data_IF_393800511369
#
_entry.id   IF_393800511369
#
_cell.length_a   1.000
_cell.length_b   1.000
_cell.length_c   1.000
_cell.angle_alpha   90.00
_cell.angle_beta   90.00
_cell.angle_gamma   90.00
#
_symmetry.space_group_name_H-M   'P 1'
#
loop_
_entity.id
_entity.type
_entity.pdbx_description
1 polymer ?
#
# COMPACT_ATOMS: atom_id res chain seq x y z
N UNK A 1 41.34 -24.97 -12.80
CA UNK A 1 40.25 -23.64 -12.42
C UNK A 1 39.59 -23.99 -13.52
N UNK A 2 38.09 -24.53 -13.26
CA UNK A 2 36.93 -24.60 -14.54
C UNK A 2 36.64 -23.23 -14.99
N UNK A 3 36.55 -23.28 -16.36
CA UNK A 3 36.08 -21.65 -16.41
C UNK A 3 34.54 -21.79 -16.12
N UNK A 4 33.73 -22.77 -15.87
CA UNK A 4 32.23 -22.61 -15.61
C UNK A 4 32.07 -22.08 -13.99
N UNK A 5 33.20 -22.21 -13.37
CA UNK A 5 33.05 -21.54 -11.59
C UNK A 5 33.56 -20.26 -11.68
N UNK A 6 34.69 -19.87 -12.97
CA UNK A 6 35.10 -18.69 -12.98
C UNK A 6 33.77 -17.86 -13.43
N UNK A 7 33.17 -18.42 -14.61
CA UNK A 7 31.78 -17.39 -15.20
C UNK A 7 30.84 -17.24 -14.02
N UNK A 8 30.56 -18.08 -12.96
CA UNK A 8 29.66 -18.82 -12.15
C UNK A 8 29.85 -17.22 -10.87
N UNK A 9 31.20 -17.11 -10.79
CA UNK A 9 31.74 -16.04 -9.79
C UNK A 9 31.32 -14.38 -10.31
N UNK A 10 31.69 -14.61 -11.57
CA UNK A 10 31.15 -13.01 -12.67
C UNK A 10 30.33 -12.81 -12.32
N UNK A 11 29.44 -13.84 -12.41
CA UNK A 11 27.58 -13.54 -12.60
C UNK A 11 27.09 -13.48 -11.04
N UNK A 12 27.50 -13.90 -10.29
CA UNK A 12 27.43 -13.88 -8.69
C UNK A 12 27.93 -12.48 -8.50
N UNK A 13 28.89 -11.92 -8.63
CA UNK A 13 29.47 -10.17 -8.24
C UNK A 13 29.04 -9.62 -9.50
N UNK A 14 28.43 -9.77 -10.72
CA UNK A 14 27.76 -8.90 -11.51
C UNK A 14 25.83 -8.75 -10.81
N UNK A 15 25.46 -10.15 -10.19
CA UNK A 15 24.15 -9.70 -9.50
C UNK A 15 24.32 -9.18 -8.08
N UNK A 16 25.88 -9.10 -7.25
CA UNK A 16 26.10 -8.56 -6.16
C UNK A 16 26.16 -6.81 -6.12
N UNK A 17 27.06 -6.69 -7.40
CA UNK A 17 26.94 -5.30 -7.56
C UNK A 17 25.50 -4.69 -8.32
N UNK A 18 24.84 -5.17 -9.35
CA UNK A 18 23.16 -4.99 -9.48
C UNK A 18 22.51 -4.87 -8.20
N UNK A 19 22.67 -5.64 -6.94
CA UNK A 19 21.71 -5.60 -5.76
C UNK A 19 22.84 -4.80 -4.78
N UNK A 20 23.72 -4.38 -5.06
CA UNK A 20 24.55 -3.21 -4.11
C UNK A 20 23.98 -1.86 -4.68
N UNK A 21 24.20 -1.92 -6.51
CA UNK A 21 23.78 -0.93 -6.27
C UNK A 21 22.08 -0.26 -6.22
N UNK A 22 21.13 -0.99 -6.84
CA UNK A 22 20.10 -1.05 -6.33
C UNK A 22 19.79 -0.71 -4.32
N UNK A 23 20.70 -1.47 -3.84
CA UNK A 23 20.65 -0.80 -2.57
C UNK A 23 20.87 0.41 -1.55
N UNK A 24 22.34 1.04 -2.41
CA UNK A 24 22.62 2.08 -2.39
C UNK A 24 21.79 3.07 -2.44
N UNK A 25 20.72 3.28 -3.37
CA UNK A 25 19.41 4.07 -3.40
C UNK A 25 18.58 3.92 -2.94
N UNK A 26 18.35 2.92 -2.15
CA UNK A 26 17.45 2.51 -0.85
C UNK A 26 17.65 2.26 0.53
N UNK A 27 18.44 2.94 1.01
CA UNK A 27 19.40 3.29 2.12
C UNK A 27 18.30 4.94 2.61
N UNK A 28 17.62 5.33 1.76
CA UNK A 28 16.74 6.52 2.46
C UNK A 28 15.59 6.06 2.93
N UNK A 29 14.89 4.54 2.54
CA UNK A 29 14.12 3.60 3.50
C UNK A 29 14.70 3.40 4.94
N UNK A 30 15.44 3.14 4.86
CA UNK A 30 16.58 2.76 6.01
C UNK A 30 16.83 3.77 7.25
N UNK A 31 16.48 5.08 7.21
CA UNK A 31 16.39 6.19 7.48
C UNK A 31 15.29 6.22 8.76
N UNK A 32 15.54 6.22 10.23
CA UNK A 32 15.38 6.04 11.22
C UNK A 32 13.75 7.14 11.77
N UNK A 33 13.79 8.01 11.00
CA UNK A 33 13.22 9.30 10.67
C UNK A 33 11.96 9.54 9.79
N UNK A 34 12.69 8.95 8.82
CA UNK A 34 11.21 8.28 7.75
C UNK A 34 11.13 7.10 7.94
N UNK A 35 11.50 6.23 8.29
CA UNK A 35 10.56 4.68 8.41
C UNK A 35 9.77 4.73 9.88
N UNK A 36 9.85 6.20 10.92
CA UNK A 36 9.18 6.36 12.10
C UNK A 36 7.82 7.21 11.55
N UNK A 37 8.13 7.96 10.80
CA UNK A 37 7.08 8.96 10.25
C UNK A 37 5.91 8.18 9.62
N UNK A 38 6.83 7.22 8.06
CA UNK A 38 5.96 5.70 7.71
C UNK A 38 4.72 5.28 8.42
N UNK A 39 5.67 5.25 9.84
CA UNK A 39 5.02 3.84 10.88
C UNK A 39 3.08 4.83 12.01
N UNK A 40 3.76 5.90 12.08
CA UNK A 40 3.08 6.70 12.71
C UNK A 40 1.65 7.57 11.72
N UNK A 41 2.69 7.62 10.08
CA UNK A 41 1.23 7.72 9.28
C UNK A 41 0.27 6.91 9.07
N UNK A 42 0.81 5.59 9.22
CA UNK A 42 0.09 4.23 8.66
C UNK A 42 -1.14 4.23 9.69
N UNK A 43 -0.44 4.26 11.62
CA UNK A 43 -1.32 3.95 12.57
C UNK A 43 -2.59 5.03 12.20
N UNK A 44 -2.16 6.08 12.31
CA UNK A 44 -3.12 7.73 12.14
C UNK A 44 -4.17 7.13 10.82
N UNK A 45 -3.85 7.10 9.77
CA UNK A 45 -4.36 6.97 8.45
C UNK A 45 -5.41 5.69 8.63
N UNK A 46 -4.80 4.19 9.61
CA UNK A 46 -5.90 3.36 10.04
C UNK A 46 -6.69 4.06 10.83
N UNK A 47 -6.66 4.39 12.24
CA UNK A 47 -7.71 4.85 13.27
C UNK A 47 -8.74 6.10 12.28
N UNK A 48 -8.12 6.79 11.31
CA UNK A 48 -8.83 7.44 9.98
C UNK A 48 -10.43 6.71 9.53
N UNK A 49 -9.54 5.72 9.21
CA UNK A 49 -10.01 4.72 8.09
C UNK A 49 -11.49 4.21 9.04
N UNK A 50 -10.88 3.39 10.28
CA UNK A 50 -11.51 2.81 10.73
C UNK A 50 -12.75 3.60 11.61
N UNK A 51 -12.59 4.66 12.24
CA UNK A 51 -13.47 5.60 12.42
C UNK A 51 -14.64 5.69 11.27
N UNK A 52 -14.03 6.15 10.11
CA UNK A 52 -15.00 6.57 9.12
C UNK A 52 -15.89 5.79 9.15
N UNK A 53 -15.49 4.22 9.06
CA UNK A 53 -15.89 3.40 8.53
C UNK A 53 -16.73 2.79 9.39
N UNK A 54 -16.83 3.13 10.77
CA UNK A 54 -17.72 2.66 11.64
C UNK A 54 -18.81 3.49 12.02
N UNK A 55 -18.07 4.89 11.59
CA UNK A 55 -19.84 6.04 11.75
C UNK A 55 -20.22 6.12 10.30
N UNK A 56 -19.88 5.69 9.24
CA UNK A 56 -20.41 5.33 7.85
C UNK A 56 -21.75 4.22 8.10
N UNK A 57 -20.87 2.98 9.06
CA UNK A 57 -22.25 2.07 9.48
C UNK A 57 -22.83 2.48 10.03
N UNK A 58 -23.02 2.90 11.25
CA UNK A 58 -23.95 3.43 11.75
C UNK A 58 -24.92 4.42 11.22
N UNK A 59 -24.78 5.34 10.38
CA UNK A 59 -25.58 5.90 9.90
C UNK A 59 -26.07 5.80 8.14
N UNK A 60 -25.99 4.79 8.14
CA UNK A 60 -26.58 3.64 6.78
C UNK A 60 -27.83 2.41 7.80
N UNK A 61 -26.85 2.48 8.83
CA UNK A 61 -28.39 1.56 9.34
C UNK A 61 -29.54 2.37 9.95
N UNK A 62 -29.32 3.70 10.32
CA UNK A 62 -30.26 4.66 10.83
C UNK A 62 -31.40 4.88 9.72
N UNK A 63 -30.76 5.26 8.51
CA UNK A 63 -31.30 5.82 7.41
C UNK A 63 -32.40 5.11 6.53
N UNK A 64 -32.44 3.60 6.67
CA UNK A 64 -33.28 3.03 6.00
C UNK A 64 -33.29 2.94 4.46
N UNK A 65 -32.18 3.89 3.88
CA UNK A 65 -32.17 4.09 2.13
C UNK A 65 -31.90 3.23 1.86
N UNK A 66 -32.81 2.64 0.59
CA UNK A 66 -32.15 1.87 -0.89
C UNK A 66 -30.79 1.89 -1.09
N UNK A 67 -29.98 0.73 -0.77
CA UNK A 67 -28.98 -0.32 -1.52
C UNK A 67 -28.15 0.26 -2.21
N UNK A 68 -28.48 0.97 -3.50
CA UNK A 68 -27.59 1.77 -4.69
C UNK A 68 -26.72 2.89 -4.89
N UNK A 69 -27.49 4.07 -3.90
CA UNK A 69 -27.09 5.18 -3.85
C UNK A 69 -25.73 5.53 -2.92
N UNK A 70 -26.22 4.96 -1.76
CA UNK A 70 -24.82 4.56 -0.90
C UNK A 70 -24.07 4.04 -1.04
N UNK A 71 -23.74 3.22 -2.06
CA UNK A 71 -22.26 2.55 -1.97
C UNK A 71 -21.44 3.15 -2.88
N UNK A 72 -22.37 3.92 -4.23
CA UNK A 72 -21.44 5.37 -4.70
C UNK A 72 -21.29 6.25 -3.46
N UNK A 73 -21.77 6.27 -3.06
CA UNK A 73 -21.21 7.69 -1.97
C UNK A 73 -19.90 6.62 -1.18
N UNK A 74 -20.31 5.62 -0.66
CA UNK A 74 -19.03 5.19 0.03
C UNK A 74 -17.59 5.18 -0.56
N UNK A 75 -17.65 4.55 -2.01
CA UNK A 75 -16.95 4.40 -2.72
C UNK A 75 -16.12 5.73 -3.24
N UNK A 76 -16.84 6.81 -3.23
CA UNK A 76 -16.15 8.38 -3.93
C UNK A 76 -15.68 8.72 -2.36
N UNK A 77 -16.39 8.84 -1.35
CA UNK A 77 -15.58 8.71 -0.04
C UNK A 77 -14.48 8.60 0.69
N UNK A 78 -14.50 7.29 0.51
CA UNK A 78 -13.27 6.23 0.81
C UNK A 78 -11.90 6.89 -0.17
N UNK A 79 -12.37 7.23 -1.37
CA UNK A 79 -11.39 6.83 -2.94
C UNK A 79 -10.60 8.48 -2.37
N UNK A 80 -11.93 9.52 -2.14
CA UNK A 80 -10.90 10.75 -1.53
C UNK A 80 -10.47 10.44 -0.56
N UNK A 81 -10.66 9.95 0.57
CA UNK A 81 -9.91 9.99 1.83
C UNK A 81 -8.46 9.06 1.36
N UNK A 82 -8.52 8.12 0.49
CA UNK A 82 -6.51 7.89 -0.08
C UNK A 82 -6.26 8.80 -0.63
N UNK A 83 -6.98 9.39 -1.68
CA UNK A 83 -6.31 10.57 -2.41
C UNK A 83 -5.98 11.69 -1.62
N UNK A 84 -6.55 12.28 -0.55
CA UNK A 84 -5.67 13.25 0.50
C UNK A 84 -4.96 12.46 1.36
N UNK A 85 -5.37 11.19 2.17
CA UNK A 85 -3.93 10.15 2.52
C UNK A 85 -2.90 9.87 2.19
N UNK A 86 -2.67 10.01 0.21
CA UNK A 86 -2.17 10.06 -0.78
C UNK A 86 -1.14 11.27 -1.08
N UNK A 87 -2.00 12.18 -0.91
CA UNK A 87 -1.14 13.32 -1.20
C UNK A 87 -1.09 14.11 0.30
N UNK A 88 -0.86 13.87 1.26
CA UNK A 88 -0.57 14.31 1.99
C UNK A 88 0.65 13.69 2.31
N UNK A 89 1.28 12.43 2.43
CA UNK A 89 1.90 11.58 1.88
C UNK A 89 3.29 12.27 1.30
N UNK A 90 2.68 12.62 0.08
CA UNK A 90 3.36 12.78 -0.84
C UNK A 90 4.09 14.06 -0.13
N UNK A 91 3.29 15.16 0.65
CA UNK A 91 3.64 16.37 0.41
C UNK A 91 4.43 16.38 1.56
N UNK A 92 4.52 15.41 2.47
CA UNK A 92 5.34 15.38 3.84
C UNK A 92 6.65 14.46 3.34
N UNK A 93 6.37 13.76 2.19
CA UNK A 93 8.13 13.07 1.35
C UNK A 93 8.74 14.44 1.22
N UNK A 94 8.05 15.45 0.35
CA UNK A 94 8.33 16.56 -0.28
C UNK A 94 9.17 16.98 0.47
N UNK A 95 8.79 17.34 1.50
CA UNK A 95 9.10 18.18 2.47
C UNK A 95 10.72 17.67 3.53
N UNK A 96 10.30 16.49 3.74
CA UNK A 96 11.85 15.82 3.99
C UNK A 96 12.53 15.29 2.99
N UNK A 97 12.46 15.43 2.22
CA UNK A 97 13.59 15.61 0.71
C UNK A 97 14.33 16.52 0.27
N UNK A 98 13.30 17.85 0.64
CA UNK A 98 13.69 18.56 0.52
C UNK A 98 15.00 19.78 1.42
N UNK A 99 14.72 18.96 2.52
CA UNK A 99 15.52 19.15 3.41
C UNK A 99 16.97 18.36 3.45
N UNK A 100 17.25 17.25 2.71
CA UNK A 100 18.07 16.34 2.25
C UNK A 100 18.71 17.07 1.18
N UNK A 101 18.25 18.11 0.12
CA UNK A 101 18.21 18.14 -1.47
C UNK A 101 18.35 17.32 -2.40
N UNK A 102 17.45 16.94 -1.95
CA UNK A 102 16.90 15.22 -2.91
C UNK A 102 15.74 15.70 -3.60
N UNK A 103 15.29 15.28 -4.78
CA UNK A 103 14.26 15.67 -5.34
C UNK A 103 13.30 14.12 -5.01
N UNK A 104 11.79 14.66 -4.99
CA UNK A 104 10.85 13.22 -4.98
C UNK A 104 10.89 12.76 -6.77
N UNK A 105 11.50 13.04 -7.39
CA UNK A 105 11.40 12.43 -8.38
C UNK A 105 12.99 11.41 -8.73
N UNK A 106 13.90 12.08 -8.21
CA UNK A 106 14.58 10.62 -7.90
C UNK A 106 14.03 9.89 -6.38
N UNK A 107 13.58 10.16 -5.16
CA UNK A 107 13.05 9.25 -4.47
C UNK A 107 11.76 8.47 -5.31
N UNK A 108 11.29 8.47 -5.81
CA UNK A 108 10.27 7.91 -7.12
C UNK A 108 11.18 7.16 -7.82
N UNK A 109 12.30 7.63 -8.53
CA UNK A 109 13.42 7.02 -9.49
C UNK A 109 13.91 5.21 -8.73
N UNK A 110 14.21 5.95 -7.35
CA UNK A 110 15.19 4.95 -6.48
C UNK A 110 13.72 4.08 -6.20
N UNK A 111 12.60 4.72 -5.65
CA UNK A 111 12.09 3.61 -4.97
C UNK A 111 10.95 2.38 -6.07
N UNK A 112 10.76 3.24 -7.08
CA UNK A 112 10.07 2.62 -8.45
C UNK A 112 10.74 1.93 -9.68
N UNK A 113 12.28 2.50 -9.90
CA UNK A 113 13.01 1.87 -10.88
C UNK A 113 12.59 2.07 -12.72
N UNK A 114 12.78 1.22 -13.19
CA UNK A 114 11.74 1.14 -13.83
C UNK A 114 11.17 -0.14 -14.27
N UNK A 115 11.69 -1.21 -13.69
CA UNK A 115 10.61 -2.66 -13.31
C UNK A 115 9.23 -2.63 -12.50
N UNK A 116 10.13 -2.56 -11.02
CA UNK A 116 8.22 -2.33 -10.00
C UNK A 116 7.68 -1.14 -10.79
N UNK A 117 8.07 0.15 -11.28
CA UNK A 117 7.66 0.89 -11.82
C UNK A 117 6.19 0.70 -12.93
N UNK A 118 6.43 -0.52 -13.80
CA UNK A 118 5.57 -0.73 -14.80
C UNK A 118 4.48 -1.52 -13.63
N UNK A 119 4.76 -2.34 -12.75
CA UNK A 119 4.25 -3.27 -11.75
C UNK A 119 2.77 -2.12 -10.95
N UNK A 120 3.87 -1.37 -10.33
CA UNK A 120 3.00 -0.53 -9.82
C UNK A 120 1.62 0.26 -10.32
N UNK A 121 2.09 0.63 -11.65
CA UNK A 121 1.51 1.83 -12.50
C UNK A 121 0.04 1.12 -13.23
N UNK A 122 0.60 -0.47 -13.54
CA UNK A 122 -0.30 -1.85 -13.80
C UNK A 122 -1.31 -2.09 -12.67
N UNK A 123 -0.92 -2.38 -12.00
CA UNK A 123 -1.68 -2.29 -10.59
C UNK A 123 -2.47 -1.26 -10.20
N UNK A 124 -2.36 0.05 -9.98
CA UNK A 124 -3.15 1.19 -9.80
C UNK A 124 -4.17 1.44 -11.24
N UNK A 125 -3.53 1.09 -12.28
CA UNK A 125 -4.45 1.28 -13.69
C UNK A 125 -5.63 0.16 -13.27
N UNK A 126 -5.21 -1.37 -12.72
CA UNK A 126 -6.09 -1.90 -12.98
C UNK A 126 -7.34 -1.70 -11.81
N UNK A 127 -6.62 -1.47 -10.83
CA UNK A 127 -7.36 -0.77 -9.32
C UNK A 127 -8.53 0.09 -9.87
N UNK A 128 -8.15 1.29 -10.28
CA UNK A 128 -9.13 2.06 -10.70
C UNK A 128 -9.87 1.84 -12.10
N UNK A 129 -9.36 0.73 -12.62
CA UNK A 129 -10.44 0.34 -13.96
C UNK A 129 -11.66 -0.74 -13.43
N UNK A 130 -11.24 -1.64 -12.55
CA UNK A 130 -11.77 -2.57 -11.97
C UNK A 130 -13.05 -2.26 -10.58
N UNK A 131 -12.36 -0.91 -10.17
CA UNK A 131 -13.21 -0.40 -9.17
C UNK A 131 -14.32 0.58 -9.81
N UNK A 132 -13.91 1.25 -11.09
CA UNK A 132 -15.30 1.55 -11.76
C UNK A 132 -15.97 0.99 -12.55
N UNK A 133 -15.87 0.00 -12.92
CA UNK A 133 -16.51 -1.14 -13.67
C UNK A 133 -17.41 -1.62 -12.55
N UNK A 134 -16.73 -2.67 -11.90
CA UNK A 134 -17.71 -2.77 -10.42
C UNK A 134 -19.01 -2.12 -9.76
N UNK A 135 -18.65 -0.99 -9.80
CA UNK A 135 -19.47 0.26 -9.66
C UNK A 135 -20.48 0.33 -10.26
N UNK A 136 -20.26 0.39 -11.44
CA UNK A 136 -21.16 0.69 -12.42
C UNK A 136 -22.13 -0.32 -12.50
N UNK A 137 -21.41 -1.80 -12.78
CA UNK A 137 -22.38 -2.97 -12.48
C UNK A 137 -22.98 -3.08 -11.23
N UNK A 138 -23.44 -2.39 -10.59
CA UNK A 138 -23.92 -2.55 -8.81
C UNK A 138 -22.94 -2.85 -8.05
N UNK A 139 -21.87 -3.97 -8.16
CA UNK A 139 -21.17 -4.63 -7.86
C UNK A 139 -20.19 -4.18 -6.56
N UNK A 140 -20.50 -2.79 -6.24
CA UNK A 140 -19.95 -1.49 -5.83
C UNK A 140 -18.57 -1.73 -4.68
N UNK A 141 -19.30 -2.68 -3.39
CA UNK A 141 -18.62 -3.20 -2.44
C UNK A 141 -17.53 -4.48 -2.80
N UNK A 142 -17.42 -4.94 -3.67
CA UNK A 142 -16.25 -5.99 -4.13
C UNK A 142 -15.55 -5.08 -4.77
N UNK A 143 -15.57 -3.47 -5.09
CA UNK A 143 -14.54 -2.59 -5.12
C UNK A 143 -13.29 -2.80 -4.08
N UNK A 144 -13.49 -2.23 -2.94
CA UNK A 144 -12.69 -2.81 -1.67
C UNK A 144 -11.82 -3.41 -1.46
N UNK A 145 -12.54 -5.69 -1.95
CA UNK A 145 -11.85 -6.52 -1.58
C UNK A 145 -10.53 -6.35 -3.21
N UNK A 146 -11.19 -6.03 -4.06
CA UNK A 146 -10.50 -6.37 -5.57
C UNK A 146 -9.33 -5.12 -5.73
N UNK A 147 -9.62 -3.91 -4.72
CA UNK A 147 -8.41 -2.84 -5.23
C UNK A 147 -7.50 -3.39 -3.68
N UNK A 148 -7.86 -3.78 -2.41
CA UNK A 148 -6.83 -4.47 -1.58
C UNK A 148 -5.98 -5.65 -2.04
N UNK A 149 -6.88 -6.33 -2.94
CA UNK A 149 -5.88 -7.50 -3.45
C UNK A 149 -4.59 -7.28 -4.87
N UNK A 150 -4.91 -5.77 -5.16
CA UNK A 150 -4.12 -5.40 -7.05
C UNK A 150 -3.30 -4.73 -5.77
N UNK A 151 -3.77 -3.72 -5.07
CA UNK A 151 -2.29 -2.94 -4.24
C UNK A 151 -1.42 -3.99 -3.64
N UNK A 152 -2.04 -5.08 -2.66
CA UNK A 152 -1.18 -6.15 -2.58
C UNK A 152 -0.22 -6.50 -3.78
N UNK A 153 0.03 -6.46 -4.66
CA UNK A 153 0.81 -7.05 -5.68
C UNK A 153 1.84 -5.48 -5.68
N UNK A 154 0.82 -4.47 -5.85
CA UNK A 154 2.16 -2.89 -5.93
C UNK A 154 2.85 -3.07 -4.74
N UNK A 155 2.73 -3.35 -3.31
CA UNK A 155 3.20 -3.36 -2.44
C UNK A 155 4.35 -4.17 -2.43
N UNK A 156 3.95 -5.68 -2.99
CA UNK A 156 5.18 -6.70 -3.14
C UNK A 156 6.04 -6.02 -3.98
N UNK A 157 5.54 -5.35 -4.80
CA UNK A 157 6.90 -4.98 -6.16
C UNK A 157 7.47 -3.92 -5.08
N UNK A 158 6.92 -2.90 -4.03
CA UNK A 158 8.22 -2.10 -3.19
C UNK A 158 8.51 -3.36 -2.49
N UNK A 159 8.18 -4.52 -1.37
CA UNK A 159 8.76 -5.08 -0.74
C UNK A 159 10.11 -5.80 -1.16
N UNK A 160 10.23 -6.35 -2.63
CA UNK A 160 11.28 -6.85 -3.43
C UNK A 160 12.23 -5.58 -3.24
N UNK A 161 12.07 -4.52 -3.11
CA UNK A 161 13.10 -3.46 -3.51
C UNK A 161 13.70 -2.56 -1.91
N UNK A 162 12.86 -2.44 -1.10
CA UNK A 162 12.79 -2.11 -0.14
C UNK A 162 13.56 -2.74 1.19
N UNK A 163 12.76 -3.65 0.82
CA UNK A 163 13.29 -5.16 2.00
C UNK A 163 13.27 -4.76 3.37
N UNK A 164 12.06 -3.80 3.58
CA UNK A 164 11.51 -3.82 4.69
C UNK A 164 10.47 -4.61 4.96
N UNK A 165 10.18 -5.23 6.77
CA UNK A 165 9.38 -6.27 6.94
C UNK A 165 8.00 -5.31 7.48
N UNK A 166 8.02 -4.03 7.37
CA UNK A 166 6.76 -3.59 6.96
C UNK A 166 5.96 -2.88 5.98
N UNK A 167 6.64 -3.35 4.76
CA UNK A 167 6.06 -3.31 3.57
C UNK A 167 5.44 -5.23 2.70
N UNK A 168 6.26 -6.17 3.60
CA UNK A 168 6.02 -7.65 3.48
C UNK A 168 4.75 -7.91 4.34
N UNK A 169 4.79 -7.48 5.15
CA UNK A 169 3.60 -7.49 6.22
C UNK A 169 1.82 -6.51 5.95
N UNK A 170 2.44 -4.98 5.38
CA UNK A 170 1.33 -4.77 4.45
C UNK A 170 0.74 -5.16 3.51
N UNK A 171 1.44 -6.03 2.82
CA UNK A 171 1.39 -6.43 1.43
C UNK A 171 0.38 -7.87 1.50
N UNK A 172 1.33 -8.81 2.22
CA UNK A 172 0.28 -9.62 2.95
C UNK A 172 -1.17 -9.79 3.47
N UNK A 173 -1.14 -8.50 4.49
CA UNK A 173 -2.37 -8.12 4.97
C UNK A 173 -3.53 -7.69 4.43
N UNK A 174 -2.92 -6.88 3.09
CA UNK A 174 -3.77 -6.58 2.37
C UNK A 174 -4.52 -7.80 1.28
N UNK A 175 -3.75 -8.56 0.87
CA UNK A 175 -4.01 -10.02 0.37
C UNK A 175 -4.77 -10.77 0.80
N UNK A 176 -4.32 -11.18 2.00
CA UNK A 176 -5.29 -11.86 3.17
C UNK A 176 -6.58 -11.36 3.31
N UNK A 177 -6.87 -9.96 4.35
CA UNK A 177 -8.20 -9.43 4.15
C UNK A 177 -8.85 -9.39 2.96
N UNK A 178 -8.15 -8.96 2.06
CA UNK A 178 -8.86 -8.54 0.79
C UNK A 178 -9.30 -9.82 -0.09
N UNK A 179 -8.62 -11.19 0.36
CA UNK A 179 -9.28 -12.02 -0.38
C UNK A 179 -10.89 -12.67 0.64
N UNK A 180 -10.27 -12.61 2.10
CA UNK A 180 -11.30 -13.30 2.77
C UNK A 180 -12.73 -11.92 2.41
N UNK A 181 -12.16 -10.83 2.38
CA UNK A 181 -13.69 -10.00 2.42
C UNK A 181 -14.41 -10.13 1.18
N UNK A 182 -13.67 -11.25 0.03
CA UNK A 182 -14.79 -11.35 -1.12
C UNK A 182 -16.01 -12.25 -0.56
N UNK A 183 -16.03 -13.31 0.09
CA UNK A 183 -17.06 -14.27 0.87
C UNK A 183 -17.92 -13.10 1.80
N UNK A 184 -18.05 -11.20 2.34
CA UNK A 184 -18.39 -11.57 3.45
C UNK A 184 -18.74 -9.89 3.49
N UNK A 185 -18.19 -9.06 1.90
CA UNK A 185 -18.09 -8.01 2.15
C UNK A 185 -19.68 -7.07 1.75
N UNK A 186 -20.52 -8.14 1.30
CA UNK A 186 -21.81 -8.26 1.23
C UNK A 186 -22.64 -7.67 1.97
N UNK A 187 -22.15 -8.50 3.16
CA UNK A 187 -23.19 -8.48 4.64
C UNK A 187 -23.03 -6.97 4.98
N UNK A 188 -21.51 -6.47 5.22
CA UNK A 188 -20.92 -4.95 6.08
C UNK A 188 -20.45 -4.84 4.84
N UNK A 189 -20.51 -3.97 3.88
CA UNK A 189 -19.25 -3.43 3.26
C UNK A 189 -18.45 -2.05 4.21
N UNK A 190 -19.17 -1.72 4.99
CA UNK A 190 -18.40 -0.62 5.84
C UNK A 190 -17.42 -1.37 6.78
N UNK A 191 -17.92 -2.05 7.43
CA UNK A 191 -17.02 -3.01 8.76
C UNK A 191 -15.61 -3.24 7.89
N UNK A 192 -16.46 -4.47 6.91
CA UNK A 192 -15.26 -5.07 6.08
C UNK A 192 -13.86 -4.12 5.10
N UNK A 193 -14.27 -3.20 4.88
CA UNK A 193 -13.35 -1.84 4.26
C UNK A 193 -12.71 -0.97 5.46
N UNK A 194 -13.12 -0.80 6.46
CA UNK A 194 -12.49 -0.87 7.59
C UNK A 194 -11.53 -1.79 8.18
N UNK A 195 -11.68 -2.82 7.66
CA UNK A 195 -11.05 -4.53 8.11
C UNK A 195 -9.63 -4.64 7.94
N UNK A 196 -9.99 -4.24 6.26
CA UNK A 196 -9.39 -4.53 4.95
C UNK A 196 -8.49 -3.39 5.29
N UNK A 197 -8.63 -2.33 5.06
CA UNK A 197 -7.59 -1.54 4.82
C UNK A 197 -7.19 -0.65 5.95
N UNK A 198 -7.88 -0.56 7.32
CA UNK A 198 -7.58 -0.03 8.07
C UNK A 198 -6.77 -1.34 9.22
N UNK A 199 -6.89 -2.75 9.04
CA UNK A 199 -6.09 -3.71 9.53
C UNK A 199 -4.90 -3.98 8.92
N UNK A 200 -4.82 -3.73 7.38
CA UNK A 200 -3.49 -3.56 6.80
C UNK A 200 -2.76 -2.49 6.95
N UNK A 201 -2.98 -1.34 7.52
CA UNK A 201 -2.16 -0.22 7.57
C UNK A 201 -2.14 0.00 9.05
N UNK A 202 -2.54 -0.74 10.32
CA UNK A 202 -1.85 -1.32 11.42
C UNK A 202 -0.93 -2.13 11.46
N UNK A 203 -1.17 -3.28 10.55
CA UNK A 203 0.08 -4.15 10.34
C UNK A 203 1.34 -3.66 10.17
N UNK A 204 1.34 -2.68 8.97
CA UNK A 204 2.30 -1.84 8.76
C UNK A 204 2.80 -1.38 9.84
N UNK A 205 2.01 -0.51 10.71
CA UNK A 205 2.49 0.51 11.80
C UNK A 205 3.74 -0.61 12.72
N UNK A 206 2.06 -2.19 13.29
CA UNK A 206 3.20 -2.79 13.99
C UNK A 206 4.38 -3.98 13.73
N UNK A 207 4.16 -4.27 12.23
CA UNK A 207 5.65 -4.89 11.68
C UNK A 207 6.76 -3.42 12.27
N UNK A 208 6.19 -2.39 11.94
CA UNK A 208 7.52 -0.93 12.22
C UNK A 208 7.89 -1.13 13.62
N UNK A 209 7.03 -0.47 14.28
CA UNK A 209 7.42 -0.77 15.59
C UNK A 209 8.12 -1.78 16.01
N UNK A 210 7.73 -3.25 15.56
CA UNK A 210 8.66 -4.61 16.40
C UNK A 210 9.97 -4.57 15.37
N UNK A 211 10.05 -3.77 14.61
CA UNK A 211 11.10 -3.97 13.89
C UNK A 211 12.50 -2.65 14.02
N UNK A 212 11.60 -1.85 14.36
CA UNK A 212 12.20 -0.87 15.03
C UNK A 212 12.98 -1.22 16.84
N UNK A 213 12.86 -2.02 16.87
CA UNK A 213 12.93 -2.50 18.35
C UNK A 213 13.83 -3.51 18.24
N UNK A 214 13.95 -4.28 17.33
CA UNK A 214 14.88 -5.16 17.01
C UNK A 214 16.24 -4.91 16.53
N UNK A 215 16.34 -3.41 16.36
CA UNK A 215 17.70 -2.86 15.56
C UNK A 215 18.12 -1.78 16.49
#
# INVERSE_FOLDING_TARGET
MNISDQKLKEFEAALREIREAASHEAGIFHDKDLRKTFIWLSLGFSIVIVAFCIAGHFLISESGTSGTSSAGIIFWTFAIMLAVGAAIKITLLSRIMSRKNKSIASLLRVIYGKGPASVIIAALLAVVVICVFLVTEGLGPLAVSMSAIFAAFAVFALDIRIQLPEFSALGWTLLALGLVSLFFIRGSPWLWGGIVWGGSFVSLGIAGIVASRAS
#
